data_IF_818164491819
#
_entry.id   IF_818164491819
#
_cell.length_a   1.000
_cell.length_b   1.000
_cell.length_c   1.000
_cell.angle_alpha   90.00
_cell.angle_beta   90.00
_cell.angle_gamma   90.00
#
_symmetry.space_group_name_H-M   'P 1'
#
loop_
_entity.id
_entity.type
_entity.pdbx_description
1 polymer ?
#
# COMPACT_ATOMS: atom_id res chain seq x y z
N UNK A 1 11.52 -1.35 6.15
CA UNK A 1 10.72 -2.68 6.10
C UNK A 1 11.32 -3.80 5.69
N UNK A 2 11.40 -4.51 6.66
CA UNK A 2 12.08 -6.33 6.10
C UNK A 2 11.42 -7.25 6.54
N UNK A 3 10.11 -7.28 6.14
CA UNK A 3 9.55 -8.25 6.29
C UNK A 3 9.95 -9.59 5.81
N UNK A 4 10.41 -9.67 4.31
CA UNK A 4 10.57 -10.71 3.87
C UNK A 4 9.82 -11.01 2.41
N UNK A 5 8.97 -10.61 2.65
CA UNK A 5 7.66 -10.69 1.53
C UNK A 5 7.67 -9.85 0.66
N UNK A 6 8.52 -9.49 -0.21
CA UNK A 6 8.90 -8.81 -1.56
C UNK A 6 8.79 -10.03 -2.65
N UNK A 7 9.08 -9.47 -3.42
CA UNK A 7 9.30 -11.17 -4.56
C UNK A 7 10.10 -11.89 -4.51
N UNK A 8 10.64 -12.86 -4.65
CA UNK A 8 11.43 -13.68 -4.10
C UNK A 8 12.07 -13.51 -2.56
N UNK A 9 11.20 -13.11 -1.79
CA UNK A 9 11.73 -12.67 -0.10
C UNK A 9 11.83 -13.92 0.36
N UNK A 10 12.69 -14.13 1.43
CA UNK A 10 12.59 -15.57 2.44
C UNK A 10 11.38 -15.77 2.96
N UNK A 11 10.30 -15.17 3.25
CA UNK A 11 8.75 -15.89 3.66
C UNK A 11 7.93 -15.68 2.88
N UNK A 12 8.31 -15.60 1.50
CA UNK A 12 7.41 -15.53 0.54
C UNK A 12 6.34 -17.06 0.42
N UNK A 13 7.25 -17.90 0.73
CA UNK A 13 6.77 -19.37 0.17
C UNK A 13 5.68 -19.66 1.66
N UNK A 14 6.01 -19.24 3.05
CA UNK A 14 5.12 -18.81 4.10
C UNK A 14 3.97 -18.03 3.93
N UNK A 15 3.94 -17.38 3.95
CA UNK A 15 2.83 -15.84 3.96
C UNK A 15 2.59 -15.96 2.61
N UNK A 16 2.97 -15.69 1.52
CA UNK A 16 2.68 -14.98 0.23
C UNK A 16 3.61 -13.85 -0.12
N UNK A 17 3.66 -13.04 -1.50
CA UNK A 17 4.00 -11.67 -1.74
C UNK A 17 3.15 -11.21 -0.79
N UNK A 18 3.83 -9.78 -0.78
CA UNK A 18 3.19 -8.98 -0.28
C UNK A 18 2.35 -7.89 -0.84
N UNK A 19 1.55 -7.39 -0.41
CA UNK A 19 0.69 -6.53 -1.72
C UNK A 19 1.10 -5.17 -1.57
N UNK A 20 1.42 -4.95 -0.52
CA UNK A 20 2.16 -3.92 -0.82
C UNK A 20 3.52 -3.71 -1.69
N UNK A 21 4.66 -4.48 -2.39
CA UNK A 21 5.24 -4.87 -3.02
C UNK A 21 4.65 -5.24 -4.77
N UNK A 22 3.13 -5.26 -4.63
CA UNK A 22 3.09 -5.64 -6.10
C UNK A 22 1.93 -4.80 -6.36
N UNK A 23 1.14 -3.70 -5.67
CA UNK A 23 0.07 -3.34 -5.73
C UNK A 23 0.60 -2.08 -6.51
N UNK A 24 0.86 -2.12 -7.80
CA UNK A 24 0.90 -0.98 -9.02
C UNK A 24 0.03 0.42 -8.74
N UNK A 25 -1.21 0.28 -8.81
CA UNK A 25 -2.13 1.07 -8.31
C UNK A 25 -1.88 2.32 -7.60
N UNK A 26 -1.25 1.77 -6.35
CA UNK A 26 -0.53 2.60 -5.38
C UNK A 26 0.65 2.99 -6.32
N UNK A 27 1.34 3.28 -7.28
CA UNK A 27 2.64 3.86 -7.51
C UNK A 27 2.97 5.30 -7.36
N UNK A 28 3.77 5.53 -7.13
CA UNK A 28 3.92 6.89 -7.08
C UNK A 28 3.83 7.40 -5.70
N UNK A 29 3.07 7.10 -5.16
CA UNK A 29 2.37 7.86 -3.88
C UNK A 29 3.32 7.56 -3.06
N UNK A 30 3.55 8.38 -2.28
CA UNK A 30 4.73 9.12 -1.27
C UNK A 30 5.88 9.07 -1.76
N UNK A 31 5.94 9.15 -3.25
CA UNK A 31 7.36 8.86 -3.68
C UNK A 31 7.82 7.49 -3.49
N UNK A 32 6.69 6.26 -3.53
CA UNK A 32 7.18 4.93 -3.60
C UNK A 32 7.23 4.30 -4.58
N UNK A 33 7.51 3.14 -4.28
CA UNK A 33 7.54 2.09 -5.88
C UNK A 33 6.28 0.93 -5.28
N UNK A 34 5.42 0.99 -6.22
CA UNK A 34 3.76 0.70 -6.15
C UNK A 34 3.25 0.98 -4.62
N UNK A 35 2.25 -0.01 -3.77
CA UNK A 35 2.31 0.12 -2.33
C UNK A 35 3.26 0.50 -1.33
N UNK A 36 4.74 0.05 -1.53
CA UNK A 36 5.37 -0.27 -0.89
C UNK A 36 5.58 1.55 0.42
N UNK A 37 5.63 2.46 0.21
CA UNK A 37 5.36 4.10 1.17
C UNK A 37 4.30 4.25 1.02
N UNK A 38 2.76 3.07 1.01
CA UNK A 38 1.60 3.13 1.26
C UNK A 38 0.74 2.12 1.57
N UNK A 39 2.09 1.33 2.63
CA UNK A 39 1.33 -0.56 2.94
C UNK A 39 0.11 -0.01 3.96
N UNK A 40 -0.05 0.93 4.61
CA UNK A 40 -1.02 0.82 5.68
C UNK A 40 -2.56 1.44 5.54
N UNK A 41 -2.44 2.15 3.81
CA UNK A 41 -3.68 2.13 3.45
C UNK A 41 -4.15 1.19 2.36
N UNK A 42 -3.25 0.20 1.83
CA UNK A 42 -3.70 -0.90 1.17
C UNK A 42 -4.10 -2.14 2.37
N UNK A 43 -5.53 -2.81 1.91
CA UNK A 43 -5.90 -3.98 2.57
C UNK A 43 -5.06 -5.21 2.11
N UNK A 44 -5.05 -5.69 3.29
CA UNK A 44 -4.64 -7.19 3.17
C UNK A 44 -2.69 -7.49 3.98
N UNK A 45 -2.19 -5.78 3.94
CA UNK A 45 -0.86 -6.15 3.55
C UNK A 45 -0.61 -6.77 5.73
N UNK A 46 0.54 -7.13 5.32
CA UNK A 46 0.68 -7.70 7.10
C UNK A 46 2.11 -6.66 7.62
N UNK A 47 1.39 -6.59 9.00
CA UNK A 47 2.08 -5.83 9.62
C UNK A 47 2.62 -6.77 10.76
N UNK A 48 3.40 -6.85 11.33
CA UNK A 48 4.20 -7.86 12.72
C UNK A 48 3.74 -9.30 12.27
N UNK A 49 3.88 -9.76 11.15
CA UNK A 49 3.82 -10.95 11.22
C UNK A 49 1.95 -11.65 10.81
N UNK A 50 1.31 -10.37 11.10
CA UNK A 50 -0.65 -10.73 11.19
C UNK A 50 -1.08 -9.48 9.73
N UNK A 51 -2.03 -10.51 9.09
CA UNK A 51 -3.17 -9.75 8.12
C UNK A 51 -3.76 -8.68 9.30
N UNK A 52 -3.74 -7.74 8.73
CA UNK A 52 -4.52 -6.33 9.40
C UNK A 52 -5.78 -6.15 8.81
N UNK A 53 -6.51 -6.20 9.45
CA UNK A 53 -7.67 -5.97 9.45
C UNK A 53 -8.47 -4.39 8.69
N UNK A 54 -9.51 -4.11 9.06
CA UNK A 54 -9.94 -3.06 8.34
C UNK A 54 -9.15 -1.82 8.46
N UNK A 55 -9.07 -0.89 7.77
CA UNK A 55 -8.56 0.40 7.67
C UNK A 55 -8.43 1.24 8.91
N UNK A 56 -9.59 1.12 9.86
CA UNK A 56 -9.21 2.00 11.42
C UNK A 56 -8.78 1.63 11.94
N UNK A 57 -8.35 0.01 12.45
CA UNK A 57 -7.89 -0.89 12.68
C UNK A 57 -6.16 -0.94 12.73
N UNK A 58 -5.97 -0.75 11.53
CA UNK A 58 -4.50 -0.66 10.93
C UNK A 58 -3.74 0.46 11.03
N UNK A 59 -4.44 2.09 11.08
CA UNK A 59 -4.10 3.07 11.33
C UNK A 59 -2.93 3.55 12.61
N UNK A 60 -3.88 2.74 14.09
CA UNK A 60 -3.96 3.07 15.07
C UNK A 60 -1.99 1.63 15.51
N UNK A 61 -2.11 0.94 14.59
CA UNK A 61 -0.73 0.33 14.52
C UNK A 61 0.60 0.17 14.11
N UNK A 62 0.17 1.26 12.65
CA UNK A 62 0.92 2.20 11.79
C UNK A 62 1.36 3.53 12.71
N UNK A 63 0.67 4.07 13.37
CA UNK A 63 1.19 5.05 14.00
C UNK A 63 2.69 4.59 15.05
N UNK A 64 2.27 3.41 15.14
CA UNK A 64 3.64 2.92 16.21
C UNK A 64 4.70 2.36 15.44
N UNK A 65 4.65 1.86 14.10
CA UNK A 65 5.10 1.45 12.80
C UNK A 65 6.92 2.40 12.82
N UNK A 66 7.79 2.26 13.06
CA UNK A 66 9.22 2.93 12.47
C UNK A 66 9.20 3.53 11.08
N UNK A 67 8.97 2.47 10.15
CA UNK A 67 8.43 2.71 8.67
C UNK A 67 7.85 4.03 8.47
N UNK A 68 6.43 3.46 8.80
CA UNK A 68 5.22 4.78 8.69
C UNK A 68 6.16 6.08 8.76
N UNK A 69 5.98 6.57 10.02
CA UNK A 69 6.84 7.62 11.19
C UNK A 69 8.17 8.43 10.18
N UNK A 70 9.50 7.21 9.60
CA UNK A 70 10.09 7.85 8.63
C UNK A 70 9.57 8.09 7.36
N UNK A 71 8.73 7.71 6.77
CA UNK A 71 7.99 8.42 5.83
C UNK A 71 7.09 9.70 5.65
N UNK A 72 6.56 9.95 6.65
CA UNK A 72 5.75 10.85 7.27
C UNK A 72 7.36 12.09 7.34
N UNK A 73 7.82 11.97 7.75
CA UNK A 73 8.96 12.78 7.78
C UNK A 73 9.98 13.22 6.71
N UNK A 74 10.20 11.80 5.74
CA UNK A 74 10.63 12.30 4.55
C UNK A 74 10.04 12.78 3.52
N UNK A 75 8.48 12.52 3.55
CA UNK A 75 7.99 13.19 2.50
C UNK A 75 7.33 14.48 3.31
N UNK A 76 7.36 15.27 4.78
CA UNK A 76 6.58 16.44 4.42
C UNK A 76 5.67 17.17 4.83
N UNK A 77 5.91 18.10 3.97
CA UNK A 77 4.55 19.29 3.46
C UNK A 77 3.78 18.13 2.10
N UNK A 78 4.67 17.13 1.61
CA UNK A 78 3.92 16.24 0.07
C UNK A 78 3.72 15.07 1.09
N UNK A 79 3.58 14.79 2.17
CA UNK A 79 3.08 13.55 2.54
C UNK A 79 1.37 13.47 2.54
N UNK A 80 1.19 12.20 1.10
CA UNK A 80 -0.51 11.73 0.80
C UNK A 80 -0.81 10.72 1.95
N UNK A 81 -2.11 11.32 2.74
CA UNK A 81 -2.64 10.71 3.85
C UNK A 81 -3.28 9.27 3.61
N UNK A 82 -3.43 8.33 4.45
CA UNK A 82 -4.28 7.05 3.96
C UNK A 82 -5.84 7.29 3.37
N UNK A 83 -6.61 8.38 3.57
CA UNK A 83 -7.72 8.95 3.14
C UNK A 83 -7.37 9.34 1.66
N UNK A 84 -6.79 10.22 1.48
CA UNK A 84 -6.39 10.87 0.03
C UNK A 84 -5.80 9.52 -0.84
N UNK A 85 -5.01 8.27 -0.46
CA UNK A 85 -4.79 7.44 -1.19
C UNK A 85 -5.79 6.75 -1.48
N UNK A 86 -6.69 6.48 -0.59
CA UNK A 86 -7.83 5.36 -1.25
C UNK A 86 -8.38 6.24 -1.84
N UNK A 87 -9.19 7.68 -1.86
CA UNK A 87 -9.48 8.27 -3.15
C UNK A 87 -9.27 8.05 -4.61
N UNK A 88 -7.82 8.07 -4.11
CA UNK A 88 -6.49 7.82 -5.61
C UNK A 88 -6.58 6.98 -5.85
N UNK A 89 -6.82 5.53 -5.29
CA UNK A 89 -7.01 3.96 -6.02
C UNK A 89 -8.16 4.06 -6.05
N UNK A 90 -9.60 4.56 -5.70
CA UNK A 90 -10.75 4.43 -6.38
C UNK A 90 -10.96 4.89 -7.56
N UNK A 91 -10.51 6.27 -7.58
CA UNK A 91 -10.24 6.75 -9.11
C UNK A 91 -9.61 5.91 -10.25
N UNK A 92 -8.81 5.75 -10.11
CA UNK A 92 -7.35 5.00 -10.45
C UNK A 92 -8.14 3.51 -11.00
N UNK A 93 -9.07 2.96 -10.04
CA UNK A 93 -9.54 1.48 -10.19
C UNK A 93 -11.16 1.76 -11.62
N UNK A 94 -11.88 3.10 -11.26
CA UNK A 94 -12.44 3.26 -11.63
C UNK A 94 -12.37 4.00 -13.50
N UNK A 95 -10.82 4.35 -13.36
CA UNK A 95 -10.28 4.86 -14.55
C UNK A 95 -9.93 3.88 -15.74
N UNK A 96 -9.58 2.50 -14.79
CA UNK A 96 -9.36 1.52 -15.59
C UNK A 96 -10.66 0.47 -16.13
N UNK A 97 -11.38 0.54 -15.03
CA UNK A 97 -12.93 -0.02 -15.51
C UNK A 97 -13.58 0.88 -16.72
N UNK A 98 -13.74 2.17 -16.74
CA UNK A 98 -13.88 2.48 -18.07
C UNK A 98 -12.91 2.51 -19.06
N UNK A 99 -11.69 2.52 -18.98
CA UNK A 99 -11.14 1.95 -20.06
C UNK A 99 -10.97 1.09 -20.72
N UNK A 100 -11.25 -0.07 -20.03
CA UNK A 100 -11.36 -1.50 -20.19
C UNK A 100 -12.42 -1.63 -21.26
N UNK A 101 -13.79 -1.12 -20.85
CA UNK A 101 -15.17 -1.52 -21.06
C UNK A 101 -15.18 -0.38 -22.47
N UNK A 102 -14.43 1.03 -22.66
CA UNK A 102 -14.43 1.94 -23.82
C UNK A 102 -13.89 0.90 -24.97
N UNK A 103 -13.06 0.42 -24.88
CA UNK A 103 -12.02 -0.47 -25.83
C UNK A 103 -12.90 -1.80 -26.32
N UNK A 104 -13.92 -2.35 -25.63
CA UNK A 104 -14.99 -3.58 -26.05
C UNK A 104 -15.94 -3.45 -27.20
N UNK A 105 -15.81 -1.66 -27.25
CA UNK A 105 -16.92 -0.87 -27.96
C UNK A 105 -16.05 -1.19 -29.52
#
# INVERSE_FOLDING_TARGET
MECGREPDGAKVSEFGVCLAATDIRAGGINHGENAGRSCWAVAGTFCRGKVQGSYAKKLGDCEKCRFYKRVIKEEGAKYVTADDILRELEKRDLHRYFLKHARDK
#
